data_IF_803295090065
#
_entry.id   IF_803295090065
#
_cell.length_a   1.000
_cell.length_b   1.000
_cell.length_c   1.000
_cell.angle_alpha   90.00
_cell.angle_beta   90.00
_cell.angle_gamma   90.00
#
_symmetry.space_group_name_H-M   'P 1'
#
loop_
_entity.id
_entity.type
_entity.pdbx_description
1 polymer ?
#
# COMPACT_ATOMS: atom_id res chain seq x y z
N UNK A 1 27.38 25.05 -43.56
CA UNK A 1 26.33 24.41 -43.19
C UNK A 1 25.94 23.98 -42.07
N UNK A 2 24.80 24.84 -41.57
CA UNK A 2 24.83 24.63 -40.10
C UNK A 2 24.05 23.19 -39.35
N UNK A 3 25.16 22.93 -37.61
CA UNK A 3 24.68 22.07 -37.45
C UNK A 3 23.11 22.40 -36.49
N UNK A 4 22.58 21.38 -36.56
CA UNK A 4 20.91 21.58 -35.64
C UNK A 4 21.15 20.50 -34.51
N UNK A 5 21.88 20.43 -33.68
CA UNK A 5 20.75 20.16 -32.40
C UNK A 5 19.62 20.62 -31.97
N UNK A 6 19.03 19.25 -31.88
CA UNK A 6 17.67 19.99 -31.49
C UNK A 6 17.60 19.24 -30.00
N UNK A 7 17.26 20.16 -28.62
CA UNK A 7 16.94 19.88 -27.50
C UNK A 7 15.43 20.01 -27.48
N UNK A 8 14.96 19.23 -26.40
CA UNK A 8 14.35 18.55 -25.74
C UNK A 8 12.72 18.72 -25.87
N UNK A 9 11.68 17.62 -25.81
CA UNK A 9 10.60 18.42 -24.95
C UNK A 9 9.90 16.67 -24.80
N UNK A 10 9.98 16.68 -23.28
CA UNK A 10 9.33 15.96 -22.81
C UNK A 10 8.38 16.36 -22.03
N UNK A 11 7.08 15.49 -22.01
CA UNK A 11 6.53 14.93 -20.91
C UNK A 11 6.31 13.24 -21.27
N UNK A 12 6.69 12.11 -20.48
CA UNK A 12 5.57 10.94 -20.97
C UNK A 12 4.12 11.21 -20.03
N UNK A 13 3.61 11.17 -20.36
CA UNK A 13 1.89 11.23 -19.71
C UNK A 13 0.60 10.98 -20.84
N UNK A 14 0.35 9.88 -21.25
CA UNK A 14 -1.38 9.70 -21.55
C UNK A 14 -1.41 8.07 -20.67
N UNK A 15 -1.18 8.48 -19.66
CA UNK A 15 -2.25 6.99 -18.87
C UNK A 15 -3.24 7.74 -18.65
N UNK A 16 -4.30 8.08 -18.74
CA UNK A 16 -5.77 8.62 -18.72
C UNK A 16 -5.86 7.56 -16.98
N UNK A 17 -5.16 8.27 -15.88
CA UNK A 17 -5.08 6.68 -14.60
C UNK A 17 -6.39 7.26 -14.41
N UNK A 18 -7.09 5.53 -14.81
CA UNK A 18 -8.34 4.91 -13.95
C UNK A 18 -8.31 5.45 -12.79
N UNK A 19 -9.37 4.97 -12.22
CA UNK A 19 -9.69 5.57 -10.51
C UNK A 19 -8.96 4.05 -10.03
N UNK A 20 -8.21 4.16 -8.69
CA UNK A 20 -7.74 2.84 -8.20
C UNK A 20 -7.71 3.26 -6.80
N UNK A 21 -7.84 2.26 -6.10
CA UNK A 21 -7.35 1.91 -4.86
C UNK A 21 -5.98 2.21 -4.44
N UNK A 22 -6.35 2.82 -2.86
CA UNK A 22 -5.22 2.60 -2.01
C UNK A 22 -5.09 2.04 -0.82
N UNK A 23 -4.27 0.96 -0.82
CA UNK A 23 -4.44 -0.10 0.27
C UNK A 23 -3.70 0.62 1.71
N UNK A 24 -4.16 1.13 2.62
CA UNK A 24 -3.72 1.88 3.46
C UNK A 24 -3.26 0.46 4.44
N UNK A 25 -1.81 0.68 5.06
CA UNK A 25 -1.81 -0.35 6.48
C UNK A 25 -0.88 -0.40 7.42
N UNK A 26 -0.40 0.95 7.20
CA UNK A 26 0.15 1.97 8.46
C UNK A 26 -1.09 2.92 9.12
N UNK A 27 -0.65 3.79 9.83
CA UNK A 27 -1.31 5.01 9.93
C UNK A 27 -2.40 5.80 9.27
N UNK A 28 -2.29 5.06 8.08
CA UNK A 28 -3.44 5.63 7.05
C UNK A 28 -4.68 4.76 6.92
N UNK A 29 -4.21 3.47 7.75
CA UNK A 29 -5.45 3.05 7.88
C UNK A 29 -6.42 3.97 9.13
N UNK A 30 -6.09 4.65 9.30
CA UNK A 30 -7.36 5.73 9.81
C UNK A 30 -8.20 6.78 9.26
N UNK A 31 -9.34 7.14 8.79
CA UNK A 31 -10.04 7.85 8.12
C UNK A 31 -9.76 9.17 8.52
N UNK A 32 -9.34 9.18 9.88
CA UNK A 32 -9.25 10.82 10.32
C UNK A 32 -7.37 10.92 9.93
N UNK A 33 -6.71 10.61 9.54
CA UNK A 33 -5.26 10.53 9.27
C UNK A 33 -5.38 11.06 7.51
N UNK A 34 -6.47 9.79 7.58
CA UNK A 34 -6.43 10.67 5.77
C UNK A 34 -7.13 11.58 5.47
N UNK A 35 -8.25 12.63 6.21
CA UNK A 35 -9.04 13.23 6.11
C UNK A 35 -7.57 14.75 6.14
N UNK A 36 -6.60 14.32 6.98
CA UNK A 36 -5.79 15.22 7.56
C UNK A 36 -4.95 15.19 6.00
N UNK A 37 -4.22 14.31 5.35
CA UNK A 37 -3.76 14.56 4.00
C UNK A 37 -4.44 14.79 3.19
N UNK A 38 -5.55 14.17 2.85
CA UNK A 38 -6.23 14.28 1.71
C UNK A 38 -7.04 15.76 1.42
N UNK A 39 -6.68 16.43 0.60
CA UNK A 39 -7.15 17.76 0.38
C UNK A 39 -7.37 18.87 -0.58
N UNK A 40 -7.07 17.61 -1.24
CA UNK A 40 -8.04 18.37 -3.01
C UNK A 40 -9.23 17.49 -3.15
N UNK A 41 -9.42 16.36 -2.87
CA UNK A 41 -10.78 15.69 -2.91
C UNK A 41 -11.07 14.58 -1.76
N UNK A 42 -11.04 15.50 -0.25
CA UNK A 42 -11.39 14.15 0.53
C UNK A 42 -12.39 13.84 1.02
N UNK A 43 -14.10 14.06 0.47
CA UNK A 43 -14.86 12.99 0.20
C UNK A 43 -14.89 12.31 -0.70
N UNK A 44 -13.73 11.69 -1.73
CA UNK A 44 -13.42 10.37 -1.95
C UNK A 44 -12.18 9.89 -1.57
N UNK A 45 -10.66 10.97 -1.60
CA UNK A 45 -9.93 10.37 -0.65
C UNK A 45 -9.61 10.03 0.42
N UNK A 46 -11.04 10.31 1.13
CA UNK A 46 -10.18 10.15 2.76
C UNK A 46 -11.87 9.30 3.27
N UNK A 47 -12.69 8.64 2.30
CA UNK A 47 -13.79 8.09 2.28
C UNK A 47 -13.40 6.37 2.22
N UNK A 48 -13.23 5.83 3.28
CA UNK A 48 -12.94 4.23 3.13
C UNK A 48 -14.17 3.77 3.06
N UNK A 49 -13.86 2.64 1.61
CA UNK A 49 -14.55 2.13 0.68
C UNK A 49 -15.06 0.69 1.30
N UNK A 50 -13.63 -0.01 1.65
CA UNK A 50 -13.38 -1.79 1.78
C UNK A 50 -12.52 -2.01 3.12
N UNK A 51 -12.61 -2.98 3.24
CA UNK A 51 -11.56 -4.04 4.41
C UNK A 51 -10.22 -5.04 3.37
N UNK A 52 -9.61 -4.88 3.39
CA UNK A 52 -8.94 -5.83 2.58
C UNK A 52 -8.12 -6.52 2.58
N UNK A 53 -7.31 -7.93 1.90
CA UNK A 53 -6.08 -8.06 3.09
C UNK A 53 -5.02 -8.62 1.87
N UNK A 54 -3.99 -8.83 1.80
CA UNK A 54 -2.53 -9.30 0.87
C UNK A 54 -2.11 -10.03 1.56
N UNK A 55 -2.00 -11.61 0.61
CA UNK A 55 -1.93 -13.03 1.33
C UNK A 55 -0.57 -13.27 1.00
N UNK A 56 0.29 -13.69 2.14
CA UNK A 56 1.29 -13.82 2.48
C UNK A 56 2.69 -12.54 2.54
N UNK A 57 1.81 -11.63 2.80
CA UNK A 57 2.32 -10.30 2.87
C UNK A 57 2.83 -10.22 4.24
N UNK A 58 4.22 -9.95 5.29
CA UNK A 58 4.31 -9.81 6.54
C UNK A 58 4.05 -7.92 6.69
N UNK A 59 3.33 -7.71 7.61
CA UNK A 59 4.03 -6.41 7.94
C UNK A 59 4.72 -6.54 8.95
N UNK A 60 5.38 -5.25 9.39
CA UNK A 60 6.65 -4.84 10.82
C UNK A 60 6.52 -3.18 10.69
N UNK A 61 7.38 -3.34 11.66
CA UNK A 61 7.87 -1.62 11.77
C UNK A 61 9.29 -1.82 11.23
N UNK A 62 9.78 -1.14 10.22
CA UNK A 62 11.14 -1.22 9.89
C UNK A 62 12.16 -0.04 10.94
N UNK A 63 13.43 -0.20 10.34
CA UNK A 63 14.62 0.37 10.93
C UNK A 63 14.42 1.90 11.10
N UNK A 64 13.43 2.56 10.25
CA UNK A 64 13.27 3.95 10.66
C UNK A 64 12.12 4.52 11.08
N UNK A 65 11.03 3.17 12.20
CA UNK A 65 10.74 3.84 12.67
C UNK A 65 9.06 3.79 12.41
N UNK A 66 8.78 3.27 11.13
CA UNK A 66 7.70 3.10 10.66
C UNK A 66 6.99 2.46 10.24
N UNK A 67 6.26 1.70 9.81
CA UNK A 67 4.97 0.62 9.65
C UNK A 67 5.81 0.46 7.97
N UNK A 68 5.80 -1.12 7.50
CA UNK A 68 6.25 -1.49 6.49
C UNK A 68 5.57 -2.79 6.66
N UNK A 69 5.39 -3.26 4.89
CA UNK A 69 4.92 -4.75 4.49
C UNK A 69 6.21 -5.33 3.52
N UNK A 70 6.55 -6.74 3.67
CA UNK A 70 7.79 -7.54 2.79
C UNK A 70 6.59 -8.28 2.02
N UNK A 71 6.68 -8.44 0.68
CA UNK A 71 6.05 -8.87 -0.39
C UNK A 71 6.58 -10.56 0.04
N UNK A 72 5.44 -11.96 -0.79
CA UNK A 72 5.56 -12.59 -1.05
C UNK A 72 7.03 -12.95 -1.44
N UNK A 73 7.50 -14.13 -1.26
CA UNK A 73 9.21 -14.25 -1.82
C UNK A 73 9.09 -13.88 -3.65
N UNK A 74 7.82 -14.48 -3.97
CA UNK A 74 7.88 -14.72 -5.77
C UNK A 74 7.76 -13.30 -6.52
N UNK A 75 7.52 -11.77 -5.43
CA UNK A 75 7.37 -10.38 -5.42
C UNK A 75 8.35 -9.99 -5.22
N UNK A 76 9.20 -10.32 -4.08
CA UNK A 76 10.86 -10.32 -3.66
C UNK A 76 11.77 -9.06 -4.61
N UNK A 77 12.31 -7.99 -4.30
CA UNK A 77 13.57 -8.29 -4.61
C UNK A 77 14.66 -8.03 -4.29
N UNK A 78 16.06 -8.32 -4.82
CA UNK A 78 17.40 -8.10 -3.96
C UNK A 78 17.40 -8.01 -2.83
N UNK A 79 16.97 -7.11 -2.69
CA UNK A 79 17.39 -5.98 -1.26
C UNK A 79 16.33 -7.01 -0.17
N UNK A 80 15.28 -7.52 -0.43
CA UNK A 80 14.10 -8.45 0.37
C UNK A 80 14.76 -9.84 0.40
N UNK A 81 15.61 -10.41 -0.19
CA UNK A 81 15.99 -11.37 -0.10
C UNK A 81 17.06 -11.89 0.69
N UNK A 82 16.88 -11.22 1.83
CA UNK A 82 17.93 -11.04 3.23
C UNK A 82 17.65 -12.37 4.04
N UNK A 83 18.52 -12.51 4.82
CA UNK A 83 18.43 -13.58 5.49
C UNK A 83 17.53 -12.94 6.83
N UNK A 84 17.96 -11.36 7.20
CA UNK A 84 16.98 -10.52 7.92
C UNK A 84 15.21 -10.04 7.82
N UNK A 85 15.42 -10.32 6.31
CA UNK A 85 13.89 -10.18 5.77
C UNK A 85 12.96 -11.15 6.24
N UNK A 86 14.13 -12.46 6.06
CA UNK A 86 13.12 -13.64 6.89
C UNK A 86 12.41 -13.59 8.04
N UNK A 87 13.22 -13.23 9.35
CA UNK A 87 13.07 -13.19 10.01
C UNK A 87 11.81 -11.87 10.95
N UNK A 88 11.28 -11.17 9.81
CA UNK A 88 10.09 -10.51 9.78
C UNK A 88 8.85 -11.63 9.99
N UNK A 89 8.05 -11.61 11.40
CA UNK A 89 6.95 -12.57 11.52
C UNK A 89 6.07 -12.44 10.35
N UNK A 90 5.23 -13.52 10.24
CA UNK A 90 3.83 -13.81 9.56
C UNK A 90 2.99 -13.39 10.08
N UNK A 91 2.17 -12.63 9.18
CA UNK A 91 0.87 -11.63 9.89
C UNK A 91 0.01 -12.50 10.53
N UNK A 92 -0.32 -13.19 11.08
CA UNK A 92 -1.26 -13.54 12.30
C UNK A 92 -1.46 -15.00 11.91
N UNK A 93 -2.44 -15.80 12.31
CA UNK A 93 -2.82 -16.95 11.73
C UNK A 93 -3.23 -17.09 10.61
N UNK A 94 -3.73 -15.89 9.90
CA UNK A 94 -4.30 -16.38 8.45
C UNK A 94 -2.97 -15.79 7.62
N UNK A 95 -1.87 -15.06 7.94
CA UNK A 95 -0.57 -15.20 7.34
C UNK A 95 -1.11 -14.23 6.29
N UNK A 96 -1.77 -13.02 6.59
CA UNK A 96 -2.05 -12.20 5.69
C UNK A 96 -1.96 -10.24 6.64
N UNK A 97 -1.85 -9.41 5.57
CA UNK A 97 -2.02 -8.19 6.32
C UNK A 97 -3.33 -7.56 5.58
N UNK A 98 -4.24 -7.19 6.80
CA UNK A 98 -5.01 -6.17 6.80
C UNK A 98 -4.75 -4.69 6.47
N UNK A 99 -5.56 -4.13 5.59
CA UNK A 99 -5.98 -2.94 5.22
C UNK A 99 -7.07 -2.34 4.77
N UNK A 100 -7.17 -0.65 5.06
CA UNK A 100 -8.22 -0.20 4.48
C UNK A 100 -7.95 0.76 2.68
N UNK A 101 -9.20 0.37 1.54
CA UNK A 101 -9.29 0.52 0.69
C UNK A 101 -9.80 2.14 1.17
N UNK A 102 -8.99 2.90 -0.36
CA UNK A 102 -9.83 3.96 -0.39
C UNK A 102 -9.35 4.74 -1.90
N UNK A 103 -10.74 5.35 -2.51
CA UNK A 103 -10.29 5.53 -3.42
C UNK A 103 -9.86 6.82 -3.93
N UNK A 104 -8.91 7.00 -4.90
CA UNK A 104 -7.52 7.96 -4.73
C UNK A 104 -7.56 8.87 -6.13
N UNK A 105 -8.34 10.02 -5.50
CA UNK A 105 -7.92 10.82 -6.52
C UNK A 105 -6.35 11.63 -6.69
N UNK A 106 -6.30 11.67 -8.00
CA UNK A 106 -4.53 12.09 -8.60
C UNK A 106 -3.46 13.19 -7.68
N UNK A 107 -4.45 14.32 -7.47
CA UNK A 107 -3.86 15.06 -6.41
C UNK A 107 -4.43 14.56 -5.42
N UNK A 108 -4.77 13.92 -4.88
CA UNK A 108 -4.29 13.70 -3.00
C UNK A 108 -3.26 12.29 -2.93
N UNK A 109 -3.32 11.33 -4.45
CA UNK A 109 -1.72 10.57 -4.54
C UNK A 109 -0.66 11.61 -4.27
N UNK A 110 -0.48 12.59 -5.36
CA UNK A 110 0.55 13.32 -5.08
C UNK A 110 1.12 13.96 -3.51
N UNK A 111 0.07 14.50 -2.68
CA UNK A 111 0.13 14.47 -1.76
C UNK A 111 0.85 13.58 -0.67
N UNK A 112 0.03 12.31 -0.86
CA UNK A 112 0.39 11.14 0.09
C UNK A 112 1.81 10.85 -0.34
N UNK A 113 2.21 10.51 -1.91
CA UNK A 113 3.52 10.51 -2.10
C UNK A 113 4.63 11.76 -1.80
N UNK A 114 3.84 12.51 -1.17
CA UNK A 114 4.83 13.69 -0.44
C UNK A 114 4.80 13.34 1.39
N UNK A 115 4.24 12.46 1.69
CA UNK A 115 4.56 11.97 3.31
C UNK A 115 4.91 10.57 3.20
N UNK A 116 5.17 9.79 1.57
CA UNK A 116 5.54 8.58 1.76
C UNK A 116 6.86 8.99 1.00
N UNK A 117 7.70 10.33 1.30
CA UNK A 117 9.03 10.56 0.13
C UNK A 117 9.12 9.40 -0.94
N UNK A 118 8.01 9.20 -1.86
CA UNK A 118 8.28 8.68 -2.99
C UNK A 118 9.57 10.13 -4.01
N UNK A 119 10.26 8.78 -4.61
CA UNK A 119 11.54 9.97 -5.07
C UNK A 119 10.59 9.50 -7.33
N UNK A 120 10.26 10.76 -7.45
CA UNK A 120 9.13 10.91 -8.51
C UNK A 120 10.62 10.65 -9.94
N UNK A 121 11.66 10.43 -9.83
CA UNK A 121 12.64 11.03 -10.47
C UNK A 121 13.61 8.98 -10.69
N UNK A 122 13.01 8.46 -9.86
CA UNK A 122 13.90 6.54 -9.70
C UNK A 122 13.63 6.31 -11.08
N UNK A 123 14.38 5.65 -11.57
CA UNK A 123 14.54 5.04 -12.69
C UNK A 123 13.66 3.69 -12.81
N UNK A 124 12.92 3.74 -14.42
CA UNK A 124 11.87 3.47 -14.67
C UNK A 124 12.59 1.35 -14.46
N UNK A 125 11.88 0.32 -13.89
CA UNK A 125 12.19 -1.33 -14.02
C UNK A 125 12.00 -1.59 -15.60
N UNK A 126 13.74 -1.90 -15.86
CA UNK A 126 13.86 -2.49 -17.13
C UNK A 126 13.21 -4.13 -16.72
N UNK A 127 12.13 -4.02 -17.91
CA UNK A 127 11.92 -5.57 -18.75
C UNK A 127 12.50 -6.84 -18.36
N UNK A 128 12.52 -7.83 -17.72
CA UNK A 128 13.62 -8.80 -17.46
C UNK A 128 13.63 -8.30 -16.25
N UNK A 129 13.90 -7.35 -15.33
CA UNK A 129 14.09 -7.39 -13.79
C UNK A 129 14.02 -8.10 -13.12
N UNK A 130 12.95 -9.44 -12.59
CA UNK A 130 12.31 -9.82 -11.82
C UNK A 130 10.63 -9.74 -12.00
N UNK A 131 10.47 -8.37 -11.15
CA UNK A 131 9.19 -8.17 -10.61
C UNK A 131 8.78 -7.55 -12.34
N UNK A 132 7.06 -7.71 -12.45
CA UNK A 132 6.52 -6.86 -13.70
C UNK A 132 6.36 -5.62 -13.61
N UNK A 133 7.05 -5.10 -14.36
CA UNK A 133 6.53 -3.12 -14.49
C UNK A 133 5.33 -2.92 -14.06
N UNK A 134 4.60 -3.23 -14.21
CA UNK A 134 2.76 -3.44 -13.99
C UNK A 134 2.97 -3.64 -12.64
N UNK A 135 3.37 -3.87 -12.21
CA UNK A 135 3.47 -4.55 -10.65
C UNK A 135 4.13 -3.52 -9.70
N UNK A 136 5.24 -3.01 -10.61
CA UNK A 136 6.44 -2.27 -9.51
C UNK A 136 6.96 -1.34 -11.15
N UNK A 137 6.31 -0.27 -11.04
CA UNK A 137 6.55 0.50 -12.17
C UNK A 137 8.24 1.17 -12.25
N UNK A 138 8.38 1.63 -11.25
CA UNK A 138 9.68 2.14 -11.19
C UNK A 138 10.76 1.77 -9.78
N UNK A 139 12.27 2.01 -10.07
CA UNK A 139 12.78 1.56 -8.53
C UNK A 139 12.65 2.30 -7.52
N UNK A 140 12.57 2.16 -6.19
CA UNK A 140 12.36 2.98 -5.17
C UNK A 140 13.55 4.64 -4.93
N UNK A 141 15.22 4.05 -6.15
CA UNK A 141 15.72 5.26 -5.62
C UNK A 141 16.24 6.05 -4.20
N UNK A 142 16.11 7.21 -4.22
CA UNK A 142 16.70 7.69 -3.11
C UNK A 142 15.19 8.59 -1.95
N UNK A 143 14.34 7.88 -2.69
CA UNK A 143 13.14 8.17 -1.74
C UNK A 143 13.20 6.95 -0.29
N UNK A 144 11.81 7.11 0.50
CA UNK A 144 11.53 6.03 1.62
C UNK A 144 11.06 5.12 1.72
N UNK A 145 10.25 5.44 0.31
CA UNK A 145 9.07 4.08 -0.21
C UNK A 145 8.94 4.55 -1.51
N UNK A 146 8.20 3.11 -2.08
CA UNK A 146 8.50 3.03 -3.59
C UNK A 146 6.17 2.39 -3.96
N UNK A 147 6.22 2.65 -4.94
CA UNK A 147 4.84 2.48 -5.42
C UNK A 147 4.51 1.11 -5.96
N UNK A 148 3.75 0.19 -5.41
CA UNK A 148 3.79 -0.91 -6.09
C UNK A 148 2.11 -0.91 -6.50
N UNK A 149 1.65 -1.67 -7.21
CA UNK A 149 0.13 -1.82 -7.74
C UNK A 149 0.16 -3.25 -7.58
N UNK A 150 -0.59 -3.71 -6.82
CA UNK A 150 -1.04 -5.09 -6.62
C UNK A 150 -2.18 -5.82 -6.59
N UNK A 151 -2.51 -6.77 -6.75
CA UNK A 151 -3.86 -7.56 -6.05
C UNK A 151 -4.35 -7.67 -5.04
N UNK A 152 -5.00 -7.62 -4.10
CA UNK A 152 -5.75 -6.93 -2.95
C UNK A 152 -7.18 -8.17 -3.01
N UNK A 153 -7.39 -9.12 -1.33
CA UNK A 153 -8.65 -9.67 -1.79
C UNK A 153 -9.92 -8.98 -1.01
N UNK A 154 -10.91 -8.74 -1.47
CA UNK A 154 -11.73 -7.89 -0.85
C UNK A 154 -12.00 -8.38 0.08
N UNK A 155 -12.24 -7.82 1.74
CA UNK A 155 -12.87 -8.72 2.79
C UNK A 155 -14.17 -8.53 3.04
N UNK A 156 -14.54 -7.05 3.28
CA UNK A 156 -15.98 -6.25 2.83
C UNK A 156 -16.28 -4.90 2.77
N UNK A 157 -16.72 -4.53 1.79
CA UNK A 157 -17.44 -3.37 1.58
C UNK A 157 -18.09 -2.81 2.59
N UNK A 158 -17.62 -1.14 2.72
CA UNK A 158 -18.34 -0.61 3.75
C UNK A 158 -19.02 0.39 3.16
N UNK A 159 -19.27 -0.08 1.73
CA UNK A 159 -20.40 1.21 1.05
C UNK A 159 -20.55 0.66 -0.21
N UNK A 160 -22.08 0.09 -0.07
CA UNK A 160 -22.85 -0.29 -1.30
C UNK A 160 -22.64 0.21 -2.50
N UNK A 161 -22.53 1.48 -2.75
CA UNK A 161 -22.58 2.30 -4.04
C UNK A 161 -20.95 2.23 -4.71
N UNK A 162 -20.33 1.94 -3.54
CA UNK A 162 -18.44 1.41 -3.82
C UNK A 162 -18.89 -0.39 -4.61
N UNK A 163 -19.36 -1.25 -4.07
CA UNK A 163 -19.07 -1.80 -4.14
C UNK A 163 -20.15 -2.31 -5.27
N UNK A 164 -21.26 -1.86 -5.53
CA UNK A 164 -22.04 -1.86 -7.03
C UNK A 164 -20.90 -1.24 -8.02
N UNK A 165 -20.06 -0.01 -7.99
CA UNK A 165 -19.59 0.29 -9.45
C UNK A 165 -18.00 -0.46 -9.39
N UNK A 166 -17.33 -0.87 -8.16
CA UNK A 166 -16.10 -1.94 -8.56
C UNK A 166 -16.47 -3.05 -8.82
N UNK A 167 -17.09 -3.80 -8.09
CA UNK A 167 -17.32 -5.12 -9.04
C UNK A 167 -17.77 -5.34 -10.55
N UNK A 168 -18.44 -4.03 -10.97
CA UNK A 168 -18.82 -4.04 -12.50
C UNK A 168 -17.93 -3.56 -13.10
N UNK A 169 -16.26 -3.00 -12.84
CA UNK A 169 -15.95 -2.38 -13.25
C UNK A 169 -14.10 -3.27 -13.86
N UNK A 170 -13.76 -4.14 -12.75
CA UNK A 170 -12.54 -4.60 -12.78
C UNK A 170 -12.34 -6.40 -11.71
N UNK A 171 -13.87 -6.70 -11.61
CA UNK A 171 -13.62 -8.02 -10.89
C UNK A 171 -12.50 -9.19 -11.77
N UNK A 172 -11.14 -9.83 -11.56
CA UNK A 172 -10.89 -10.87 -12.34
C UNK A 172 -11.40 -11.88 -11.57
N UNK A 173 -12.51 -12.38 -12.72
CA UNK A 173 -13.02 -13.78 -11.98
C UNK A 173 -11.98 -15.03 -11.98
N UNK A 174 -11.30 -15.46 -10.88
CA UNK A 174 -10.58 -16.42 -10.59
C UNK A 174 -11.30 -17.49 -9.90
N UNK A 175 -11.65 -18.22 -11.28
CA UNK A 175 -12.24 -20.01 -11.28
C UNK A 175 -11.40 -20.40 -10.15
N UNK A 176 -11.95 -21.81 -9.14
CA UNK A 176 -11.73 -22.41 -8.08
C UNK A 176 -10.62 -21.58 -6.56
N UNK A 177 -11.69 -20.50 -6.11
CA UNK A 177 -10.91 -20.01 -4.85
C UNK A 177 -12.53 -19.87 -4.29
N UNK A 178 -12.83 -20.14 -3.47
CA UNK A 178 -13.87 -20.39 -2.10
C UNK A 178 -13.27 -19.57 -1.14
N UNK A 179 -12.36 -18.66 -1.54
CA UNK A 179 -12.10 -17.85 0.23
C UNK A 179 -13.26 -16.69 0.44
N UNK A 180 -13.01 -16.38 1.67
CA UNK A 180 -13.96 -15.57 2.55
C UNK A 180 -14.40 -14.58 1.88
N UNK A 181 -13.79 -14.14 0.94
CA UNK A 181 -13.27 -12.64 -0.24
C UNK A 181 -14.81 -12.20 -1.20
N UNK A 182 -15.01 -10.70 -1.30
CA UNK A 182 -15.81 -10.54 -1.84
C UNK A 182 -15.36 -10.13 -3.60
N UNK A 183 -14.13 -10.74 -3.82
CA UNK A 183 -13.53 -10.41 -5.03
C UNK A 183 -12.26 -9.66 -4.68
N UNK A 184 -11.31 -9.73 -5.76
CA UNK A 184 -10.31 -9.54 -6.12
C UNK A 184 -9.76 -7.52 -6.63
N UNK A 185 -9.14 -6.87 -6.39
CA UNK A 185 -9.19 -5.32 -6.68
C UNK A 185 -8.13 -5.47 -6.80
N UNK A 186 -7.34 -4.49 -7.96
CA UNK A 186 -5.95 -3.85 -8.09
C UNK A 186 -5.43 -2.62 -7.02
N UNK A 187 -4.69 -2.60 -6.04
CA UNK A 187 -4.68 -1.24 -4.86
C UNK A 187 -3.01 -1.12 -5.75
N UNK A 188 -2.66 0.12 -5.37
CA UNK A 188 -1.64 0.83 -4.61
C UNK A 188 -1.01 1.03 -3.04
N UNK A 189 0.01 0.14 -3.27
CA UNK A 189 0.78 0.09 -1.97
C UNK A 189 1.87 0.77 -1.73
N UNK A 190 1.94 1.39 -0.66
CA UNK A 190 3.40 1.96 -0.59
C UNK A 190 4.97 0.80 -0.06
N UNK A 191 5.36 0.67 -0.56
CA UNK A 191 6.52 -0.30 0.21
C UNK A 191 7.71 0.44 0.25
N UNK A 192 8.71 0.09 1.23
CA UNK A 192 9.84 0.68 1.80
C UNK A 192 10.67 -0.65 1.28
N UNK A 193 11.27 -1.13 0.40
CA UNK A 193 12.82 -1.98 -0.05
C UNK A 193 13.56 -2.25 0.00
N UNK A 194 14.00 -1.05 0.75
CA UNK A 194 15.30 -1.07 1.55
C UNK A 194 15.42 -1.43 2.87
N UNK A 195 14.30 -1.03 3.31
CA UNK A 195 14.68 -1.30 4.96
C UNK A 195 13.44 -2.69 5.34
N UNK A 196 14.37 -3.81 5.61
CA UNK A 196 13.95 -4.88 5.98
C UNK A 196 13.69 -5.47 6.91
N UNK A 197 14.53 -4.69 8.10
CA UNK A 197 14.74 -5.02 9.43
C UNK A 197 13.94 -4.75 10.89
N UNK A 198 13.23 -5.21 11.32
CA UNK A 198 12.26 -5.41 12.32
C UNK A 198 13.24 -4.58 13.67
N UNK A 199 12.39 -3.25 13.62
CA UNK A 199 13.16 -1.81 14.68
C UNK A 199 11.74 -1.88 15.70
N UNK A 200 12.10 -1.42 16.50
CA UNK A 200 11.17 0.10 17.54
C UNK A 200 10.18 1.12 16.88
N UNK A 201 8.84 1.50 17.19
CA UNK A 201 7.96 2.90 16.47
C UNK A 201 8.80 4.00 16.97
N UNK A 202 8.56 4.87 16.30
CA UNK A 202 9.51 6.31 16.67
C UNK A 202 8.24 6.71 17.87
N UNK A 203 8.20 7.28 18.92
CA UNK A 203 7.33 7.66 19.94
C UNK A 203 6.60 8.76 19.17
N UNK A 204 6.79 9.71 18.04
CA UNK A 204 5.84 10.14 17.94
C UNK A 204 4.70 9.45 16.59
N UNK A 205 5.08 8.25 16.65
CA UNK A 205 4.43 7.55 15.35
C UNK A 205 3.56 6.68 16.07
N UNK A 206 3.64 6.20 17.38
CA UNK A 206 2.95 5.60 18.43
C UNK A 206 1.69 5.47 18.58
N UNK A 207 1.35 7.24 18.69
CA UNK A 207 -0.26 7.79 19.05
C UNK A 207 -0.92 7.49 18.20
N UNK A 208 -0.11 8.11 16.32
CA UNK A 208 -1.18 7.83 15.61
C UNK A 208 -1.06 6.22 15.21
N UNK A 209 -0.72 5.28 15.08
CA UNK A 209 -1.03 3.65 15.00
C UNK A 209 -1.61 3.55 15.95
N UNK A 210 -1.51 3.89 17.29
CA UNK A 210 -2.79 3.79 17.98
C UNK A 210 -4.43 4.18 17.80
N UNK A 211 -4.33 5.41 17.13
CA UNK A 211 -5.57 5.88 16.70
C UNK A 211 -6.25 4.39 15.49
N UNK A 212 -5.28 4.72 14.43
CA UNK A 212 -5.21 3.70 13.47
C UNK A 212 -5.79 2.51 13.86
N UNK A 213 -5.36 1.82 14.62
CA UNK A 213 -5.81 0.52 15.69
C UNK A 213 -7.64 0.64 15.79
N UNK A 214 -8.19 1.65 16.10
CA UNK A 214 -8.55 1.62 16.90
C UNK A 214 -9.81 2.37 16.19
N UNK A 215 -9.54 3.28 14.73
CA UNK A 215 -10.99 3.09 13.86
C UNK A 215 -10.74 2.17 13.00
N UNK A 216 -9.52 1.26 12.59
CA UNK A 216 -9.96 0.35 11.55
C UNK A 216 -10.84 -0.70 12.43
N UNK A 217 -10.37 -0.84 13.53
CA UNK A 217 -11.31 -1.76 14.08
C UNK A 217 -12.99 -1.44 14.40
N UNK A 218 -13.09 0.01 14.23
CA UNK A 218 -14.31 0.10 14.33
C UNK A 218 -14.67 0.19 13.06
N UNK A 219 -14.24 0.27 12.04
CA UNK A 219 -14.59 0.04 10.25
C UNK A 219 -14.78 -1.66 10.16
N UNK A 220 -13.98 -2.23 11.08
CA UNK A 220 -14.20 -3.80 11.04
C UNK A 220 -13.15 -5.08 10.36
N UNK A 221 -12.03 -4.41 10.49
CA UNK A 221 -10.83 -4.91 10.53
C UNK A 221 -10.32 -6.23 11.88
N UNK A 222 -10.32 -6.96 11.73
CA UNK A 222 -10.25 -8.13 12.88
C UNK A 222 -9.47 -7.53 14.19
N UNK A 223 -10.05 -7.31 15.04
CA UNK A 223 -9.53 -7.03 16.22
C UNK A 223 -8.49 -7.79 16.66
N UNK A 224 -8.53 -9.22 16.00
CA UNK A 224 -7.79 -10.58 16.81
C UNK A 224 -6.62 -10.03 15.81
N UNK A 225 -6.58 -9.72 14.78
CA UNK A 225 -4.99 -9.31 13.51
C UNK A 225 -4.57 -8.13 14.27
N UNK A 226 -5.32 -6.91 14.74
CA UNK A 226 -4.83 -6.34 15.14
C UNK A 226 -4.11 -6.22 16.36
N UNK A 227 -4.39 -7.12 17.42
CA UNK A 227 -3.54 -7.70 18.40
C UNK A 227 -2.49 -9.12 17.77
N UNK A 228 -2.92 -9.41 16.88
CA UNK A 228 -1.72 -10.51 16.81
C UNK A 228 -0.18 -10.20 15.36
N UNK A 229 -0.90 -8.83 14.94
CA UNK A 229 0.47 -8.30 13.77
C UNK A 229 0.42 -7.00 14.35
N UNK A 230 -0.04 -5.83 15.16
CA UNK A 230 0.20 -4.64 15.02
C UNK A 230 0.48 -4.59 16.09
N UNK A 231 -0.19 -4.93 17.27
CA UNK A 231 0.39 -5.17 18.94
C UNK A 231 1.55 -4.92 19.33
N UNK A 232 1.89 -6.41 18.45
CA UNK A 232 3.35 -6.68 18.92
C UNK A 232 4.25 -5.50 18.81
N UNK A 233 4.16 -4.80 17.75
CA UNK A 233 5.28 -4.20 17.89
C UNK A 233 5.18 -2.41 18.47
N UNK A 234 3.74 -2.07 18.27
CA UNK A 234 2.80 -0.58 18.56
C UNK A 234 2.41 -0.52 20.42
N UNK A 235 3.42 -0.18 21.32
CA UNK A 235 3.39 0.11 22.59
C UNK A 235 1.98 1.06 22.67
N UNK A 236 0.90 0.51 23.92
CA UNK A 236 -0.54 1.25 24.66
C UNK A 236 0.08 2.55 24.98
N UNK A 237 -0.50 3.46 24.53
CA UNK A 237 -0.47 4.84 25.32
C UNK A 237 -0.66 5.00 26.96
#
# INVERSE_FOLDING_TARGET
MQIKMHISNQPPSSHSKKPHFYFAYGSNLSPTQMSHRCTINPSVSAKPLAIASLSHWRWHINEAGYANVLPPRGLRISSQLSPVAEKIPVSGVEDAVYGVLYEMDAGDERILDGYEGIDREAEVVQPGGGIDVDVRPREQGGGDYNKWYVSADVVKWLDEEARAKWTGMDMEMDGENQGLGQGKVRVLVYVDEQRVLVSKPNAEYIPRMNRAMREAEQLGVSGRWLEEVLRRFIPEE
#
